data_IF_410476440658
#
_entry.id   IF_410476440658
#
_cell.length_a   1.000
_cell.length_b   1.000
_cell.length_c   1.000
_cell.angle_alpha   90.00
_cell.angle_beta   90.00
_cell.angle_gamma   90.00
#
_symmetry.space_group_name_H-M   'P 1'
#
loop_
_entity.id
_entity.type
_entity.pdbx_description
1 polymer ?
#
# COMPACT_ATOMS: atom_id res chain seq x y z
N UNK A 1 3.48 1.17 -19.58
CA UNK A 1 2.37 0.63 -18.72
C UNK A 1 2.57 0.03 -17.67
N UNK A 2 3.04 0.79 -16.30
CA UNK A 2 2.70 -0.28 -15.69
C UNK A 2 1.73 0.40 -14.07
N UNK A 3 1.40 -0.87 -13.42
CA UNK A 3 0.43 -0.23 -11.86
C UNK A 3 1.46 -0.30 -10.69
N UNK A 4 1.22 0.79 -9.70
CA UNK A 4 1.74 0.41 -8.81
C UNK A 4 1.06 -0.04 -7.80
N UNK A 5 1.32 -0.99 -6.91
CA UNK A 5 0.63 -1.76 -5.68
C UNK A 5 1.05 -1.27 -4.55
N UNK A 6 0.47 -0.54 -3.76
CA UNK A 6 1.15 -0.28 -2.23
C UNK A 6 0.10 -1.14 -1.45
N UNK A 7 1.05 -2.45 -0.67
CA UNK A 7 0.91 -3.29 0.21
C UNK A 7 0.67 -4.75 -0.29
N UNK A 8 1.90 -5.59 -0.84
CA UNK A 8 1.77 -6.48 -2.10
C UNK A 8 1.73 -7.63 -0.75
N UNK A 9 1.73 -7.67 0.59
CA UNK A 9 1.70 -8.64 1.41
C UNK A 9 0.34 -9.35 1.60
N UNK A 10 -0.69 -8.52 1.19
CA UNK A 10 -1.94 -8.98 1.60
C UNK A 10 -2.33 -10.32 0.90
N UNK A 11 -3.13 -11.07 1.37
CA UNK A 11 -3.93 -12.61 0.60
C UNK A 11 -4.47 -12.22 -1.14
N UNK A 12 -5.15 -11.04 -0.59
CA UNK A 12 -5.68 -9.98 -1.98
C UNK A 12 -4.66 -9.72 -2.74
N UNK A 13 -3.99 -8.90 -2.53
CA UNK A 13 -2.65 -8.48 -3.10
C UNK A 13 -1.49 -9.67 -3.89
N UNK A 14 -1.65 -10.45 -3.17
CA UNK A 14 -0.71 -11.52 -3.86
C UNK A 14 -1.71 -12.54 -4.67
N UNK A 15 -3.05 -12.36 -4.20
CA UNK A 15 -3.86 -12.89 -5.75
C UNK A 15 -4.11 -12.20 -6.73
N UNK A 16 -3.94 -11.08 -6.62
CA UNK A 16 -3.87 -9.44 -7.32
C UNK A 16 -2.48 -9.68 -8.58
N UNK A 17 -1.71 -9.82 -7.73
CA UNK A 17 -0.18 -9.90 -8.42
C UNK A 17 0.29 -11.24 -9.42
N UNK A 18 -0.61 -12.90 -8.70
CA UNK A 18 -0.63 -13.51 -9.46
C UNK A 18 -1.22 -13.60 -10.86
N UNK A 19 -2.48 -12.84 -10.54
CA UNK A 19 -3.06 -12.42 -11.73
C UNK A 19 -2.80 -11.59 -13.01
N UNK A 20 -2.28 -10.76 -12.26
CA UNK A 20 -1.01 -9.51 -12.99
C UNK A 20 0.31 -9.76 -13.96
N UNK A 21 1.07 -11.12 -12.99
CA UNK A 21 2.07 -12.10 -13.27
C UNK A 21 1.45 -13.27 -14.84
N UNK A 22 0.70 -13.52 -14.39
CA UNK A 22 -0.92 -14.18 -15.51
C UNK A 22 -0.71 -13.47 -16.85
N UNK A 23 -1.36 -12.22 -16.99
CA UNK A 23 -1.71 -11.46 -17.92
C UNK A 23 -0.19 -10.62 -18.22
N UNK A 24 0.67 -10.47 -17.37
CA UNK A 24 2.01 -10.16 -18.23
C UNK A 24 2.23 -8.80 -18.19
N UNK A 25 0.83 -8.29 -17.46
CA UNK A 25 1.13 -7.11 -16.55
C UNK A 25 2.21 -6.60 -15.97
N UNK A 26 3.18 -5.71 -16.28
CA UNK A 26 4.20 -5.11 -15.66
C UNK A 26 3.41 -4.22 -14.21
N UNK A 27 4.54 -4.55 -13.41
CA UNK A 27 3.89 -3.69 -12.28
C UNK A 27 5.13 -3.39 -11.08
N UNK A 28 5.11 -2.62 -9.92
CA UNK A 28 5.73 -2.17 -9.06
C UNK A 28 5.23 -2.76 -7.65
N UNK A 29 5.71 -2.74 -6.84
CA UNK A 29 5.18 -3.46 -5.45
C UNK A 29 5.81 -2.87 -4.42
N UNK A 30 4.80 -2.61 -2.81
CA UNK A 30 5.59 -2.43 -1.89
C UNK A 30 5.25 -2.77 -0.49
N UNK A 31 5.88 -3.44 0.52
CA UNK A 31 5.44 -4.38 1.19
C UNK A 31 5.81 -3.25 2.40
N UNK A 32 5.47 -4.03 3.89
CA UNK A 32 6.34 -3.94 4.91
C UNK A 32 6.86 -4.86 5.27
N UNK A 33 7.17 -6.04 4.89
CA UNK A 33 8.36 -6.55 4.88
C UNK A 33 9.55 -6.27 4.30
N UNK A 34 10.35 -6.13 4.51
CA UNK A 34 11.73 -6.28 3.58
C UNK A 34 11.92 -7.61 2.89
N UNK A 35 11.86 -7.23 1.74
CA UNK A 35 12.10 -8.38 0.68
C UNK A 35 12.99 -7.99 -0.54
N UNK A 36 13.32 -8.83 -1.69
CA UNK A 36 14.37 -8.45 -2.68
C UNK A 36 13.08 -8.02 -3.61
N UNK A 37 11.85 -8.40 -4.05
CA UNK A 37 11.38 -8.20 -5.11
C UNK A 37 10.22 -7.09 -4.85
N UNK A 38 10.21 -6.17 -3.73
CA UNK A 38 9.33 -4.93 -3.02
C UNK A 38 9.55 -3.86 -2.66
N UNK A 39 9.63 -2.54 -2.52
CA UNK A 39 10.11 -1.43 -2.16
C UNK A 39 9.73 -1.69 -0.62
N UNK A 40 10.33 -1.51 0.49
CA UNK A 40 9.55 -1.49 1.40
C UNK A 40 9.05 -0.19 2.08
N UNK A 41 7.71 -0.20 2.29
CA UNK A 41 6.71 1.04 2.82
C UNK A 41 5.83 1.26 4.10
N UNK A 42 5.78 1.88 5.08
CA UNK A 42 5.21 2.05 5.76
C UNK A 42 4.46 3.03 5.23
N UNK A 43 2.72 3.03 5.20
CA UNK A 43 2.04 4.34 4.92
C UNK A 43 1.72 5.14 5.96
N UNK A 44 1.71 4.92 7.46
CA UNK A 44 1.92 5.74 8.35
C UNK A 44 3.11 6.28 8.94
N UNK A 45 3.95 6.05 8.45
CA UNK A 45 4.61 7.69 7.91
C UNK A 45 5.01 8.00 6.91
N UNK A 46 4.67 9.48 6.63
CA UNK A 46 4.33 10.16 5.78
C UNK A 46 5.41 11.14 5.07
N UNK A 47 6.55 10.82 5.57
CA UNK A 47 7.82 12.00 5.00
C UNK A 47 8.45 10.46 4.57
N UNK A 48 8.61 9.77 4.99
CA UNK A 48 9.79 8.42 4.27
C UNK A 48 8.17 7.95 2.90
N UNK A 49 7.70 7.66 3.03
CA UNK A 49 5.88 7.52 2.27
C UNK A 49 6.17 8.28 0.98
N UNK A 50 6.17 9.89 1.37
CA UNK A 50 6.08 10.79 0.11
C UNK A 50 7.60 10.53 -0.52
N UNK A 51 8.69 10.29 0.38
CA UNK A 51 9.72 10.34 -0.72
C UNK A 51 10.00 9.13 -1.34
N UNK A 52 9.60 7.99 -0.90
CA UNK A 52 9.68 6.43 -1.13
C UNK A 52 9.08 6.80 -3.22
N UNK A 53 7.90 7.24 -2.97
CA UNK A 53 6.60 7.37 -4.34
C UNK A 53 7.41 8.05 -5.36
N UNK A 54 8.16 9.07 -4.17
CA UNK A 54 9.04 10.23 -5.25
C UNK A 54 10.38 8.91 -6.05
N UNK A 55 10.48 8.18 -5.31
CA UNK A 55 11.91 7.53 -5.91
C UNK A 55 11.22 6.66 -7.09
N UNK A 56 10.06 5.74 -6.77
CA UNK A 56 9.22 5.13 -7.44
C UNK A 56 9.31 5.49 -8.82
N UNK A 57 8.54 6.98 -8.92
CA UNK A 57 8.23 7.27 -9.98
C UNK A 57 9.12 8.27 -10.59
N UNK A 58 10.06 8.48 -10.43
CA UNK A 58 11.03 9.06 -10.83
C UNK A 58 11.79 7.38 -11.58
N UNK A 59 12.31 6.24 -11.13
CA UNK A 59 12.56 5.09 -11.42
C UNK A 59 11.76 4.41 -12.35
N UNK A 60 10.57 4.58 -12.63
CA UNK A 60 9.31 4.26 -13.28
C UNK A 60 8.08 4.95 -13.93
N UNK A 61 8.56 5.87 -14.82
CA UNK A 61 8.25 7.04 -15.68
C UNK A 61 6.81 6.55 -16.16
N UNK A 62 6.83 4.71 -16.57
CA UNK A 62 5.27 4.84 -17.52
C UNK A 62 4.14 4.23 -16.14
N UNK A 63 4.53 4.59 -14.83
CA UNK A 63 3.47 4.19 -13.76
C UNK A 63 1.98 5.05 -14.21
N UNK A 64 1.21 4.28 -14.11
CA UNK A 64 -0.30 5.51 -14.53
C UNK A 64 -1.60 4.77 -13.71
N UNK A 65 -1.09 3.63 -13.06
CA UNK A 65 -2.70 3.19 -12.08
C UNK A 65 -1.94 2.93 -10.75
N UNK A 66 -2.53 3.01 -9.90
CA UNK A 66 -2.65 3.07 -8.27
C UNK A 66 -3.08 2.07 -8.06
N UNK A 67 -3.29 0.89 -7.15
CA UNK A 67 -4.09 0.12 -6.04
C UNK A 67 -3.77 0.20 -4.78
N UNK A 68 -4.43 1.04 -3.90
CA UNK A 68 -3.98 0.52 -2.83
C UNK A 68 -4.75 -0.30 -1.78
N UNK A 69 -4.03 -1.02 -1.17
CA UNK A 69 -4.44 -2.42 -0.67
C UNK A 69 -4.01 -2.27 0.98
N UNK A 70 -3.17 -1.30 1.53
CA UNK A 70 -3.06 -1.46 3.30
C UNK A 70 -4.55 -1.43 3.53
N UNK A 71 -4.79 -2.15 4.45
CA UNK A 71 -6.14 -1.89 5.15
C UNK A 71 -5.96 -2.89 6.66
N UNK A 72 -6.41 -2.08 7.82
CA UNK A 72 -6.64 -2.98 9.34
C UNK A 72 -7.85 -2.54 9.33
N UNK A 73 -8.66 -3.69 10.17
CA UNK A 73 -10.14 -3.45 11.00
C UNK A 73 -9.77 -3.85 12.03
N UNK A 74 -10.51 -2.49 12.91
CA UNK A 74 -10.77 -2.54 14.27
C UNK A 74 -12.53 -2.65 14.82
N UNK A 75 -12.54 -3.96 14.48
CA UNK A 75 -14.04 -4.26 15.19
C UNK A 75 -14.55 -3.75 16.18
N UNK A 76 -15.80 -3.54 16.34
CA UNK A 76 -16.64 -2.96 17.85
C UNK A 76 -17.72 -2.03 18.11
N UNK A 77 -18.51 -2.35 19.24
CA UNK A 77 -19.29 -1.31 19.20
C UNK A 77 -18.75 0.36 19.29
N UNK A 78 -19.11 1.36 18.73
CA UNK A 78 -19.00 2.54 18.76
C UNK A 78 -18.25 3.38 20.25
N UNK A 79 -19.17 2.85 20.87
CA UNK A 79 -19.10 3.27 22.72
C UNK A 79 -17.75 2.67 23.55
N UNK A 80 -17.47 1.70 22.61
CA UNK A 80 -16.33 0.55 23.11
C UNK A 80 -14.88 0.83 22.23
N UNK A 81 -15.07 1.69 21.10
CA UNK A 81 -13.75 2.21 20.73
C UNK A 81 -12.84 3.44 20.80
N UNK A 82 -11.77 2.27 21.55
CA UNK A 82 -10.68 3.49 22.21
C UNK A 82 -9.81 4.42 21.01
N UNK A 83 -9.56 5.54 21.43
CA UNK A 83 -9.63 6.79 20.21
C UNK A 83 -8.22 5.91 19.86
N UNK A 84 -7.23 5.45 20.26
CA UNK A 84 -6.22 4.69 19.32
C UNK A 84 -6.51 3.79 18.28
N UNK A 85 -7.26 3.09 18.25
CA UNK A 85 -7.64 1.86 17.50
C UNK A 85 -8.38 2.54 16.54
N UNK A 86 -9.67 3.75 16.91
CA UNK A 86 -9.78 4.58 15.51
C UNK A 86 -8.89 5.30 14.96
N UNK A 87 -7.87 6.10 15.68
CA UNK A 87 -6.84 6.35 14.72
C UNK A 87 -5.90 5.70 13.77
N UNK A 88 -6.19 4.77 14.51
CA UNK A 88 -5.25 3.88 13.64
C UNK A 88 -5.77 3.12 12.35
N UNK A 89 -6.93 3.03 12.43
CA UNK A 89 -7.95 2.55 11.14
C UNK A 89 -8.17 3.34 10.12
N UNK A 90 -8.15 5.06 10.36
CA UNK A 90 -7.74 6.37 9.74
C UNK A 90 -7.02 6.20 9.06
N UNK A 91 -5.62 6.47 9.88
CA UNK A 91 -4.39 6.64 9.47
C UNK A 91 -3.85 5.66 8.70
N UNK A 92 -4.08 4.46 8.62
CA UNK A 92 -3.82 3.30 7.60
C UNK A 92 -4.88 3.54 6.08
N UNK A 93 -5.97 3.07 6.75
CA UNK A 93 -7.35 3.02 5.64
C UNK A 93 -7.66 3.88 4.39
N UNK A 94 -7.41 5.34 5.27
CA UNK A 94 -7.81 6.46 4.59
C UNK A 94 -6.81 7.74 4.92
N UNK A 95 -6.10 8.12 5.84
CA UNK A 95 -4.78 8.96 5.48
C UNK A 95 -3.40 8.55 4.50
N UNK A 96 -3.46 6.93 4.90
CA UNK A 96 -2.35 6.41 4.45
C UNK A 96 -2.40 5.99 3.12
N UNK A 97 -3.62 6.43 2.52
CA UNK A 97 -4.09 6.21 0.85
C UNK A 97 -3.77 7.72 0.39
N UNK A 98 -4.31 9.03 0.70
CA UNK A 98 -4.07 10.32 0.64
C UNK A 98 -2.54 10.69 0.81
N UNK A 99 -1.67 10.10 1.48
CA UNK A 99 -0.33 10.79 1.20
C UNK A 99 1.01 9.77 0.32
N UNK A 100 -0.45 8.72 -0.72
CA UNK A 100 0.50 8.30 -2.03
C UNK A 100 -0.14 8.80 -3.06
#
# INVERSE_FOLDING_TARGET
MKILIIGADSALSQSMVTHLDNQKVAYVATSRRVDSKHYYLDVNNQQESASLIKIILHEHSDISHLIYTPAISADGITHRMTHEKWTQVFSTNLFGAVNI
#
